data_IF_824614787651
#
_entry.id   IF_824614787651
#
_cell.length_a   1.000
_cell.length_b   1.000
_cell.length_c   1.000
_cell.angle_alpha   90.00
_cell.angle_beta   90.00
_cell.angle_gamma   90.00
#
_symmetry.space_group_name_H-M   'P 1'
#
loop_
_entity.id
_entity.type
_entity.pdbx_description
1 polymer ?
#
# COMPACT_ATOMS: atom_id res chain seq x y z
N UNK A 1 8.31 22.20 10.45
CA UNK A 1 9.59 21.96 9.78
C UNK A 1 9.31 21.70 8.38
N UNK A 2 9.86 21.86 7.06
CA UNK A 2 9.03 21.03 5.62
C UNK A 2 10.41 19.59 5.83
N UNK A 3 10.11 18.60 5.42
CA UNK A 3 10.61 17.26 5.02
C UNK A 3 11.66 17.49 4.72
N UNK A 4 13.00 16.74 4.78
CA UNK A 4 14.00 16.79 3.80
C UNK A 4 14.11 15.77 2.70
N UNK A 5 13.88 16.86 0.83
CA UNK A 5 13.62 15.79 -0.23
C UNK A 5 15.09 15.60 -0.50
N UNK A 6 15.27 14.32 -0.10
CA UNK A 6 16.74 13.72 -0.94
C UNK A 6 16.50 13.04 -2.67
N UNK A 7 16.85 13.52 -3.59
CA UNK A 7 16.18 12.97 -4.89
C UNK A 7 18.04 11.63 -5.35
N UNK A 8 17.83 10.67 -5.36
CA UNK A 8 18.18 9.77 -6.33
C UNK A 8 18.35 8.67 -7.36
N UNK A 9 18.96 8.26 -7.99
CA UNK A 9 18.75 7.31 -8.52
C UNK A 9 18.84 5.93 -8.13
N UNK A 10 17.90 5.02 -8.91
CA UNK A 10 18.17 4.12 -8.23
C UNK A 10 18.76 2.68 -8.89
N UNK A 11 19.39 3.75 -10.12
CA UNK A 11 20.97 2.65 -11.10
C UNK A 11 22.27 2.86 -10.37
N UNK A 12 22.38 1.78 -9.40
CA UNK A 12 23.89 1.90 -9.35
C UNK A 12 24.23 2.64 -7.62
N UNK A 13 23.31 2.45 -6.80
CA UNK A 13 22.80 2.88 -5.32
C UNK A 13 23.62 2.17 -4.58
N UNK A 14 24.63 2.71 -3.74
CA UNK A 14 25.16 2.12 -2.93
C UNK A 14 25.18 2.97 -1.19
N UNK A 15 25.52 2.12 -0.11
CA UNK A 15 25.91 2.10 0.81
C UNK A 15 26.12 3.79 1.24
N UNK A 16 27.20 3.76 0.32
CA UNK A 16 27.80 5.38 0.13
C UNK A 16 27.75 6.56 -0.39
N UNK A 17 26.33 6.38 -0.80
CA UNK A 17 25.45 7.44 -1.63
C UNK A 17 25.35 8.57 -0.74
N UNK A 18 25.66 9.54 -1.20
CA UNK A 18 25.55 10.95 0.18
C UNK A 18 23.84 11.43 0.77
N UNK A 19 23.12 10.76 -0.31
CA UNK A 19 21.74 10.48 0.13
C UNK A 19 21.25 9.70 1.16
N UNK A 20 21.92 8.65 0.41
CA UNK A 20 22.26 7.58 1.81
C UNK A 20 22.36 7.53 2.71
N UNK A 21 23.87 8.24 2.69
CA UNK A 21 24.21 8.44 3.95
C UNK A 21 23.68 9.65 5.06
N UNK A 22 22.87 10.54 4.38
CA UNK A 22 22.69 11.26 5.12
C UNK A 22 21.01 10.68 5.69
N UNK A 23 20.47 10.02 4.81
CA UNK A 23 19.21 9.02 5.47
C UNK A 23 19.14 8.40 6.43
N UNK A 24 20.39 7.39 6.38
CA UNK A 24 20.73 6.18 7.16
C UNK A 24 21.41 7.41 8.62
N UNK A 25 21.77 8.17 8.58
CA UNK A 25 22.15 9.02 9.96
C UNK A 25 20.97 9.73 10.57
N UNK A 26 19.68 9.94 9.76
CA UNK A 26 18.52 10.04 10.30
C UNK A 26 17.82 8.95 10.93
N UNK A 27 18.30 7.97 10.20
CA UNK A 27 17.52 7.03 10.84
C UNK A 27 18.14 6.08 12.33
N UNK A 28 19.48 6.50 12.30
CA UNK A 28 20.34 5.99 13.29
C UNK A 28 20.38 7.03 14.68
N UNK A 29 19.53 7.99 14.35
CA UNK A 29 19.65 8.82 15.69
C UNK A 29 18.21 9.12 16.01
N UNK A 30 17.18 8.23 15.50
CA UNK A 30 15.84 7.86 16.07
C UNK A 30 14.83 8.87 15.05
N UNK A 31 15.45 9.37 14.14
CA UNK A 31 14.36 9.75 12.97
C UNK A 31 13.65 9.21 12.35
N UNK A 32 12.82 9.56 11.34
CA UNK A 32 12.03 9.08 10.11
C UNK A 32 12.46 9.35 8.70
N UNK A 33 12.28 8.19 7.88
CA UNK A 33 12.86 8.95 6.88
C UNK A 33 11.80 8.10 5.86
N UNK A 34 10.70 8.52 5.28
CA UNK A 34 10.22 7.97 3.59
C UNK A 34 11.35 7.51 2.29
N UNK A 35 10.99 6.08 2.42
CA UNK A 35 11.70 5.70 1.35
C UNK A 35 10.96 4.56 0.19
N UNK A 36 11.73 4.81 -1.10
CA UNK A 36 10.79 3.54 -1.62
C UNK A 36 10.90 2.20 -1.78
N UNK A 37 10.35 0.95 -2.21
CA UNK A 37 10.39 -0.19 -2.09
C UNK A 37 9.78 -0.62 -3.31
N UNK A 38 10.01 -1.81 -3.99
CA UNK A 38 9.20 -2.27 -5.54
C UNK A 38 7.88 -2.40 -5.22
N UNK A 39 7.08 -1.93 -3.90
CA UNK A 39 5.87 -2.37 -3.61
C UNK A 39 4.93 -1.18 -3.80
N UNK A 40 5.32 -0.32 -2.55
CA UNK A 40 5.00 0.76 -1.87
C UNK A 40 5.99 1.55 -1.15
N UNK A 41 6.05 2.79 -1.35
CA UNK A 41 7.06 4.05 -0.41
C UNK A 41 6.54 3.32 1.00
N UNK A 42 7.50 3.16 2.10
CA UNK A 42 7.73 3.13 3.07
C UNK A 42 7.82 3.86 4.41
N UNK A 43 7.40 4.53 5.28
CA UNK A 43 7.86 5.16 6.24
C UNK A 43 8.69 4.71 7.71
N UNK A 44 10.56 4.56 7.20
CA UNK A 44 11.11 4.17 8.05
C UNK A 44 11.74 4.48 9.30
N UNK A 45 11.91 3.83 10.72
CA UNK A 45 12.35 3.96 11.47
C UNK A 45 13.68 3.06 12.14
N UNK A 46 14.13 3.40 13.05
CA UNK A 46 14.97 2.34 13.45
C UNK A 46 13.82 0.82 14.59
N UNK A 47 14.14 -0.46 13.88
CA UNK A 47 13.19 -1.29 14.49
C UNK A 47 13.54 -1.17 16.13
N UNK A 48 14.91 -1.63 16.35
CA UNK A 48 15.78 -1.74 17.18
C UNK A 48 15.09 -0.70 18.63
N UNK A 49 14.99 0.55 17.97
CA UNK A 49 14.31 1.86 18.86
C UNK A 49 13.02 1.66 19.36
N UNK A 50 12.26 1.46 20.22
CA UNK A 50 11.06 1.82 21.18
C UNK A 50 10.83 3.28 20.54
N UNK A 51 11.20 4.47 20.88
CA UNK A 51 11.21 5.81 20.68
C UNK A 51 10.51 5.72 19.31
N UNK A 52 11.56 5.36 18.28
CA UNK A 52 11.47 5.80 16.76
C UNK A 52 10.34 5.14 16.13
N UNK A 53 10.18 3.77 16.53
CA UNK A 53 8.93 2.74 15.83
C UNK A 53 7.20 3.46 16.73
N UNK A 54 7.38 4.12 17.77
CA UNK A 54 6.53 5.12 18.29
C UNK A 54 6.08 6.52 17.58
N UNK A 55 7.00 6.57 17.26
CA UNK A 55 7.38 7.78 16.53
C UNK A 55 6.54 7.98 15.13
N UNK A 56 6.81 6.45 14.68
CA UNK A 56 6.03 6.05 13.28
C UNK A 56 4.72 6.12 13.51
N UNK A 57 3.75 5.75 14.51
CA UNK A 57 2.75 5.42 14.63
C UNK A 57 1.90 6.72 15.21
N UNK A 58 2.85 7.91 15.91
CA UNK A 58 2.43 9.17 15.93
C UNK A 58 2.09 10.07 14.15
N UNK A 59 3.30 10.13 13.76
CA UNK A 59 3.53 10.53 12.25
C UNK A 59 2.16 10.45 11.63
N UNK A 60 2.20 9.01 11.42
CA UNK A 60 0.73 9.07 10.38
C UNK A 60 -0.14 8.47 11.49
N UNK A 61 -0.67 8.76 12.64
CA UNK A 61 -2.11 8.30 13.43
C UNK A 61 -2.65 7.23 13.41
N UNK A 62 -1.38 6.40 13.05
CA UNK A 62 -1.93 4.65 13.53
C UNK A 62 -2.10 4.49 14.57
N UNK A 63 -2.82 3.37 15.25
CA UNK A 63 -3.15 3.34 16.16
C UNK A 63 -2.36 2.18 16.59
N UNK A 64 -1.90 1.68 18.34
CA UNK A 64 -1.00 0.71 18.24
C UNK A 64 -1.14 -0.49 18.15
N UNK A 65 -2.61 -0.62 17.69
CA UNK A 65 -2.84 -2.44 17.64
C UNK A 65 -2.44 -3.16 16.61
N UNK A 66 -2.23 -2.00 15.43
CA UNK A 66 -1.93 -2.64 14.00
C UNK A 66 -0.21 -2.32 14.09
N UNK A 67 0.33 -3.66 14.20
CA UNK A 67 1.90 -3.83 13.78
C UNK A 67 2.23 -3.86 12.63
N UNK A 68 3.60 -3.53 13.03
CA UNK A 68 4.51 -2.81 11.67
C UNK A 68 5.79 -4.13 11.01
N UNK A 69 6.07 -3.98 9.50
CA UNK A 69 6.54 -4.73 9.04
C UNK A 69 8.21 -4.38 9.38
N UNK A 70 9.14 -5.23 10.00
CA UNK A 70 10.77 -5.09 9.86
C UNK A 70 11.44 -5.30 8.99
N UNK A 71 11.91 -4.31 8.27
CA UNK A 71 12.37 -5.01 6.76
C UNK A 71 14.31 -4.67 7.20
N UNK A 72 15.18 -5.59 6.68
CA UNK A 72 16.48 -6.02 6.84
C UNK A 72 17.19 -6.22 5.34
N UNK A 73 18.72 -6.11 5.15
CA UNK A 73 18.83 -5.89 3.76
C UNK A 73 20.15 -7.08 3.61
N UNK A 74 19.73 -7.72 4.34
CA UNK A 74 19.96 -9.88 3.65
C UNK A 74 19.58 -10.70 5.19
N UNK A 75 19.58 -12.02 4.56
CA UNK A 75 19.50 -13.12 5.04
C UNK A 75 20.14 -13.38 6.80
N UNK A 76 21.01 -12.66 6.41
CA UNK A 76 21.90 -12.56 7.89
C UNK A 76 21.16 -11.91 8.86
N UNK A 77 20.96 -10.59 8.49
CA UNK A 77 20.35 -9.45 9.69
C UNK A 77 18.87 -10.42 9.85
N UNK A 78 18.14 -10.70 8.53
CA UNK A 78 17.17 -11.04 8.74
C UNK A 78 17.37 -11.97 10.30
N UNK A 79 17.95 -12.92 10.05
CA UNK A 79 17.80 -14.36 10.76
C UNK A 79 17.69 -13.73 12.23
N UNK A 80 18.70 -12.79 12.95
CA UNK A 80 19.23 -12.23 13.84
C UNK A 80 17.80 -11.24 15.26
N UNK A 81 16.96 -11.13 14.08
CA UNK A 81 15.51 -10.48 14.21
C UNK A 81 14.42 -11.44 14.74
N UNK A 82 15.07 -12.95 14.68
CA UNK A 82 13.60 -13.76 15.01
C UNK A 82 14.55 -15.63 15.76
N UNK A 83 13.27 -15.70 16.11
CA UNK A 83 14.00 -16.84 17.55
C UNK A 83 14.56 -18.28 16.73
N UNK A 84 14.11 -18.57 15.47
CA UNK A 84 14.00 -19.65 14.49
C UNK A 84 13.85 -19.28 12.85
N UNK A 85 14.91 -19.70 12.12
CA UNK A 85 14.54 -19.73 10.63
C UNK A 85 13.95 -21.13 10.08
N UNK A 86 13.05 -21.63 10.01
CA UNK A 86 12.16 -23.22 9.96
C UNK A 86 12.80 -23.52 8.34
N UNK A 87 12.58 -24.48 7.66
CA UNK A 87 12.90 -25.20 6.57
C UNK A 87 12.04 -24.56 5.33
N UNK A 88 10.76 -23.70 6.17
CA UNK A 88 9.69 -23.23 5.04
C UNK A 88 9.86 -22.05 4.72
N UNK A 89 10.51 -20.96 5.77
CA UNK A 89 11.28 -20.10 5.28
C UNK A 89 12.43 -19.95 4.70
N UNK A 90 13.13 -20.72 4.86
CA UNK A 90 14.42 -20.83 4.08
C UNK A 90 14.05 -20.97 2.63
N UNK A 91 13.15 -22.36 2.23
CA UNK A 91 12.51 -22.39 1.21
C UNK A 91 12.30 -21.19 0.31
N UNK A 92 11.22 -20.32 0.92
CA UNK A 92 10.43 -19.25 0.53
C UNK A 92 11.16 -18.34 0.26
N UNK A 93 12.32 -17.77 1.42
CA UNK A 93 13.53 -17.03 1.51
C UNK A 93 14.33 -16.77 0.37
N UNK A 94 14.39 -17.90 -0.02
CA UNK A 94 15.47 -18.37 -1.58
C UNK A 94 14.67 -18.09 -2.74
N UNK A 95 13.59 -18.04 -2.77
CA UNK A 95 12.95 -18.02 -4.06
C UNK A 95 12.47 -16.76 -4.17
N UNK A 96 12.00 -15.83 -3.32
CA UNK A 96 11.43 -14.64 -2.82
C UNK A 96 11.57 -13.62 -2.10
N UNK A 97 13.26 -13.80 -1.75
CA UNK A 97 13.86 -12.60 -0.76
C UNK A 97 15.31 -12.21 -1.53
N UNK A 98 15.28 -11.27 -1.62
CA UNK A 98 15.12 -9.94 -1.58
C UNK A 98 13.30 -9.96 -2.24
N UNK A 99 12.53 -9.19 -2.10
CA UNK A 99 11.14 -9.54 -3.00
C UNK A 99 10.16 -8.63 -2.18
N UNK A 100 8.74 -9.14 -2.86
CA UNK A 100 7.77 -8.54 -1.90
C UNK A 100 6.82 -9.44 -1.20
N UNK A 101 7.51 -10.61 -0.06
CA UNK A 101 7.29 -11.42 0.73
C UNK A 101 7.35 -10.76 2.15
N UNK A 102 6.86 -11.08 3.21
CA UNK A 102 6.74 -11.24 4.56
C UNK A 102 6.20 -12.24 5.19
N UNK A 103 7.54 -12.59 5.99
CA UNK A 103 7.23 -13.69 6.83
C UNK A 103 6.83 -13.58 8.58
N UNK A 104 6.04 -13.66 8.86
CA UNK A 104 5.67 -13.98 10.40
C UNK A 104 6.07 -15.12 11.08
N UNK A 105 7.09 -14.79 11.21
CA UNK A 105 8.47 -15.24 12.58
C UNK A 105 8.34 -15.14 14.05
N UNK A 106 8.26 -16.36 15.06
CA UNK A 106 8.70 -15.89 16.75
C UNK A 106 9.81 -14.74 16.83
N UNK A 107 9.53 -13.36 17.47
CA UNK A 107 10.48 -12.60 17.29
C UNK A 107 11.84 -12.63 17.91
N UNK A 108 12.77 -12.21 17.88
CA UNK A 108 13.70 -12.23 19.11
C UNK A 108 13.58 -11.20 19.92
N UNK A 109 13.78 -11.34 21.46
CA UNK A 109 13.58 -10.14 22.57
C UNK A 109 13.92 -8.67 22.00
N UNK A 110 15.07 -8.76 20.96
CA UNK A 110 15.67 -6.84 20.71
C UNK A 110 14.61 -6.62 19.36
N UNK A 111 13.73 -7.29 19.32
CA UNK A 111 12.25 -6.45 18.74
C UNK A 111 11.04 -5.41 19.82
N UNK A 112 11.08 -4.61 19.93
CA UNK A 112 9.98 -4.19 20.73
C UNK A 112 8.79 -4.68 20.49
N UNK A 113 8.02 -4.32 21.88
CA UNK A 113 6.54 -5.04 21.65
C UNK A 113 5.94 -3.92 20.71
N UNK A 114 6.59 -2.53 20.73
CA UNK A 114 5.97 -1.53 20.19
C UNK A 114 5.86 -1.67 18.19
N UNK A 115 6.77 -2.76 17.58
CA UNK A 115 6.71 -3.43 16.16
C UNK A 115 5.57 -4.05 16.26
N UNK A 116 5.24 -4.97 17.34
CA UNK A 116 4.44 -5.99 17.15
C UNK A 116 3.22 -6.27 17.19
N UNK A 117 2.60 -5.04 18.09
CA UNK A 117 1.59 -4.52 19.13
C UNK A 117 1.19 -5.49 20.43
N UNK A 118 2.56 -6.15 21.20
CA UNK A 118 2.58 -7.05 21.78
C UNK A 118 2.33 -8.19 21.89
N UNK A 119 2.22 -8.47 20.42
CA UNK A 119 2.44 -10.15 19.74
C UNK A 119 3.62 -10.99 19.66
N UNK A 120 3.98 -12.09 20.22
CA UNK A 120 4.81 -12.98 19.36
C UNK A 120 5.87 -13.06 18.37
N UNK A 121 4.93 -12.72 17.29
CA UNK A 121 5.67 -12.72 15.81
C UNK A 121 5.91 -11.54 15.16
N UNK A 122 6.93 -11.65 14.71
CA UNK A 122 7.55 -10.25 13.61
C UNK A 122 7.64 -10.32 12.27
N UNK A 123 6.80 -9.65 11.51
CA UNK A 123 6.93 -9.87 10.26
C UNK A 123 8.48 -8.83 9.35
N UNK A 124 9.06 -9.94 8.67
CA UNK A 124 10.57 -9.98 8.84
C UNK A 124 10.23 -9.84 6.85
N UNK A 125 10.99 -8.80 6.26
CA UNK A 125 11.14 -8.39 4.81
C UNK A 125 12.24 -8.35 4.49
N UNK A 126 12.75 -9.17 3.44
CA UNK A 126 14.04 -8.20 2.25
C UNK A 126 13.51 -7.50 1.06
N UNK A 127 13.38 -6.49 0.95
CA UNK A 127 12.89 -5.32 0.19
C UNK A 127 13.65 -5.99 -1.25
N UNK A 128 13.40 -5.58 -2.59
CA UNK A 128 14.38 -5.82 -3.93
C UNK A 128 14.66 -4.91 -4.45
N UNK A 129 14.08 -3.44 -3.85
CA UNK A 129 14.56 -2.16 -4.14
C UNK A 129 15.92 -1.96 -3.93
N UNK A 130 16.78 -0.99 -4.80
CA UNK A 130 18.27 -0.71 -4.42
C UNK A 130 18.16 0.34 -3.55
N UNK A 131 17.23 1.16 -3.74
CA UNK A 131 17.64 2.45 -2.48
C UNK A 131 17.14 1.79 -1.12
N UNK A 132 16.02 1.13 -0.85
CA UNK A 132 15.90 0.44 0.18
C UNK A 132 17.10 -0.88 0.99
N UNK A 133 17.45 -1.19 0.24
CA UNK A 133 18.42 -2.28 0.33
C UNK A 133 19.87 -1.16 1.18
N UNK A 134 20.30 -0.49 0.24
CA UNK A 134 21.48 0.59 0.24
C UNK A 134 20.91 1.18 1.68
N UNK A 135 19.58 1.32 1.67
CA UNK A 135 19.82 2.39 3.05
C UNK A 135 19.63 1.85 4.63
N UNK A 136 19.31 0.72 4.45
CA UNK A 136 19.00 -0.54 5.73
C UNK A 136 20.79 -1.11 5.77
N UNK A 137 21.81 -0.72 4.67
CA UNK A 137 22.90 -1.47 4.77
C UNK A 137 23.74 0.13 5.31
N UNK A 138 23.38 0.47 4.76
CA UNK A 138 24.28 2.23 5.48
C UNK A 138 23.73 2.52 6.91
N UNK A 139 22.48 2.36 7.46
CA UNK A 139 22.05 2.55 8.80
C UNK A 139 22.57 1.79 9.41
N UNK A 140 22.80 0.28 8.90
CA UNK A 140 23.30 -0.77 10.20
C UNK A 140 22.68 -1.73 11.47
N UNK A 141 21.48 -0.65 11.01
CA UNK A 141 19.64 -1.49 11.85
C UNK A 141 19.27 -1.87 10.70
N UNK A 142 17.75 -2.85 10.98
CA UNK A 142 16.78 -3.21 10.50
C UNK A 142 15.57 -1.75 11.00
N UNK A 143 15.02 -1.61 9.55
CA UNK A 143 14.12 -0.54 9.72
C UNK A 143 12.99 -0.70 10.07
N UNK A 144 12.00 -0.74 11.06
CA UNK A 144 10.69 -0.83 10.92
C UNK A 144 9.84 0.23 10.35
N UNK A 145 8.91 -0.51 9.12
CA UNK A 145 8.57 0.47 7.91
C UNK A 145 7.47 -0.30 7.52
N UNK A 146 6.03 0.70 7.84
CA UNK A 146 4.71 0.56 6.84
C UNK A 146 4.31 1.59 6.04
N UNK A 147 3.73 1.27 5.29
CA UNK A 147 3.15 2.41 3.89
C UNK A 147 3.44 3.74 4.31
N UNK A 148 4.14 4.63 3.85
CA UNK A 148 4.77 6.40 3.98
C UNK A 148 3.34 7.32 4.00
N UNK A 149 2.16 6.55 4.22
CA UNK A 149 0.78 7.46 4.28
C UNK A 149 -0.05 8.16 5.75
N UNK A 150 -1.10 9.15 5.46
CA UNK A 150 -1.95 8.53 7.03
C UNK A 150 -2.74 7.46 7.07
N UNK A 151 -2.72 6.98 7.89
CA UNK A 151 -3.56 5.67 8.18
C UNK A 151 -4.91 5.83 7.87
N UNK A 152 -5.28 4.24 6.56
CA UNK A 152 -6.49 4.21 6.65
C UNK A 152 -6.19 4.46 5.45
N UNK A 153 -6.04 5.66 4.86
CA UNK A 153 -5.31 6.29 3.19
C UNK A 153 -4.91 5.35 2.46
N UNK A 154 -4.89 5.52 1.22
CA UNK A 154 -4.15 4.97 0.18
C UNK A 154 -2.97 4.98 0.20
N UNK A 155 -2.17 3.70 0.27
CA UNK A 155 -0.87 3.70 0.20
C UNK A 155 0.22 4.47 -1.42
N UNK A 156 1.52 5.14 -0.76
CA UNK A 156 1.96 6.71 -1.64
C UNK A 156 2.77 5.08 -2.48
N UNK A 157 2.81 5.45 -4.15
CA UNK A 157 3.75 4.97 -5.00
C UNK A 157 4.72 6.06 -5.21
N UNK A 158 4.64 7.39 -4.79
CA UNK A 158 5.86 8.19 -5.52
C UNK A 158 6.42 8.97 -4.23
N UNK A 159 7.48 9.75 -4.11
CA UNK A 159 7.49 10.41 -2.85
C UNK A 159 6.80 11.72 -3.48
N UNK A 160 6.36 12.36 -3.77
CA UNK A 160 5.05 12.96 -4.28
C UNK A 160 4.20 12.54 -3.49
N UNK A 161 3.18 12.02 -3.41
CA UNK A 161 2.34 10.81 -2.64
C UNK A 161 2.37 11.20 -1.23
N UNK A 162 4.07 10.57 -0.34
CA UNK A 162 4.16 10.67 1.11
C UNK A 162 4.21 12.04 1.41
N UNK A 163 5.01 13.03 0.22
CA UNK A 163 5.18 14.63 0.62
C UNK A 163 3.83 14.94 1.39
N UNK A 164 2.06 14.93 0.30
CA UNK A 164 0.87 14.96 0.79
C UNK A 164 0.33 14.80 1.82
N UNK A 165 1.01 13.39 2.01
CA UNK A 165 0.29 12.98 3.30
C UNK A 165 0.94 13.23 4.76
N UNK A 166 2.65 13.52 4.49
CA UNK A 166 3.42 13.52 6.12
C UNK A 166 4.32 14.50 5.94
N UNK A 167 4.34 15.63 4.57
CA UNK A 167 5.28 16.62 5.12
C UNK A 167 4.88 17.26 6.21
N UNK A 168 6.37 17.70 6.80
CA UNK A 168 6.39 18.18 8.17
C UNK A 168 6.06 17.24 9.52
N UNK A 169 5.73 16.19 8.99
CA UNK A 169 6.04 14.89 9.98
C UNK A 169 6.85 14.07 10.17
N UNK A 170 7.87 14.16 9.46
CA UNK A 170 8.64 13.26 9.18
C UNK A 170 10.31 13.80 8.70
N UNK A 171 11.34 13.25 9.26
CA UNK A 171 12.49 13.84 8.74
C UNK A 171 13.09 14.46 7.35
N UNK A 172 12.98 13.10 6.53
CA UNK A 172 13.25 13.10 5.00
C UNK A 172 12.30 12.38 4.12
N UNK A 173 12.33 11.88 3.21
CA UNK A 173 11.85 11.76 1.81
C UNK A 173 13.17 11.19 0.99
N UNK A 174 13.25 10.00 0.88
CA UNK A 174 14.66 9.42 -0.68
C UNK A 174 13.65 9.09 -1.51
N UNK A 175 13.46 10.38 -2.92
CA UNK A 175 12.77 9.79 -4.11
C UNK A 175 13.56 9.73 -5.30
N UNK A 176 13.16 8.17 -5.49
CA UNK A 176 13.88 7.31 -6.43
C UNK A 176 12.80 6.68 -7.53
N UNK A 177 11.89 7.84 -7.34
CA UNK A 177 10.70 7.29 -8.91
C UNK A 177 9.19 6.72 -8.20
N UNK A 178 8.73 6.51 -9.40
CA UNK A 178 7.40 5.66 -8.78
C UNK A 178 7.75 4.03 -8.44
N UNK A 179 7.01 3.45 -7.57
CA UNK A 179 7.22 2.08 -7.16
C UNK A 179 6.53 0.96 -8.08
N UNK A 180 7.02 0.22 -8.63
CA UNK A 180 7.01 -1.10 -9.59
C UNK A 180 5.53 -1.46 -9.56
N UNK A 181 5.52 -2.33 -8.50
CA UNK A 181 4.52 -3.05 -8.26
C UNK A 181 2.75 -2.46 -7.47
N UNK A 182 3.08 -1.43 -6.98
CA UNK A 182 1.96 -0.81 -6.28
C UNK A 182 0.80 -1.21 -5.60
N UNK A 183 1.09 -2.68 -5.33
CA UNK A 183 0.52 -3.15 -3.91
C UNK A 183 1.52 -3.80 -2.94
N UNK A 184 0.91 -3.98 -1.62
CA UNK A 184 2.08 -4.18 -0.79
C UNK A 184 2.57 -5.78 -0.92
N UNK A 185 3.68 -6.14 0.29
CA UNK A 185 4.03 -7.51 -0.14
C UNK A 185 3.28 -8.45 0.74
N UNK A 186 2.86 -9.70 -0.06
CA UNK A 186 2.63 -10.69 0.77
C UNK A 186 2.63 -11.16 2.33
N UNK A 187 1.90 -11.58 3.03
CA UNK A 187 2.27 -11.04 4.81
C UNK A 187 1.69 -13.05 4.33
N UNK A 188 2.82 -14.22 5.34
CA UNK A 188 2.28 -15.48 5.46
C UNK A 188 2.72 -15.76 6.63
N UNK A 189 1.91 -16.29 7.54
CA UNK A 189 2.49 -16.97 8.67
C UNK A 189 2.95 -18.90 8.62
N UNK A 190 3.79 -18.80 8.65
CA UNK A 190 4.56 -20.30 7.90
C UNK A 190 4.54 -21.12 9.00
N UNK A 191 4.03 -20.45 10.59
CA UNK A 191 4.20 -21.50 11.97
C UNK A 191 2.72 -21.87 12.32
N UNK A 192 2.33 -21.74 11.65
CA UNK A 192 0.49 -22.32 11.34
C UNK A 192 0.69 -23.33 10.00
N UNK A 193 -0.56 -24.40 10.77
CA UNK A 193 -0.73 -25.88 9.88
C UNK A 193 -1.96 -25.65 9.58
N UNK A 194 -2.55 -26.04 8.08
CA UNK A 194 -1.35 -25.41 7.18
C UNK A 194 -1.25 -23.97 7.49
N UNK A 195 -0.07 -23.38 6.53
CA UNK A 195 0.32 -21.58 6.51
C UNK A 195 -0.92 -20.73 6.32
N UNK A 196 -0.69 -19.72 6.62
CA UNK A 196 -1.78 -18.89 6.53
C UNK A 196 -1.72 -17.62 5.97
N UNK A 197 -1.71 -17.37 4.73
CA UNK A 197 -1.75 -15.81 4.31
C UNK A 197 -2.36 -14.86 4.76
N UNK A 198 -2.24 -13.92 5.80
CA UNK A 198 -3.00 -13.25 6.27
C UNK A 198 -2.99 -11.95 5.18
N UNK A 199 -2.86 -11.68 4.20
CA UNK A 199 -2.89 -10.59 3.52
C UNK A 199 -1.99 -10.70 2.16
N UNK A 200 -2.72 -10.97 1.32
CA UNK A 200 -2.37 -11.42 -0.51
C UNK A 200 -1.85 -9.95 -0.82
N UNK A 201 -1.19 -10.23 -1.86
CA UNK A 201 0.12 -9.07 -2.08
C UNK A 201 0.79 -9.23 -3.24
N UNK A 202 2.49 -8.88 -3.71
CA UNK A 202 3.02 -9.18 -4.84
C UNK A 202 3.33 -10.83 -5.62
N UNK A 203 3.35 -11.28 -4.11
CA UNK A 203 3.49 -13.01 -4.31
C UNK A 203 2.32 -13.45 -4.08
N UNK A 204 2.43 -14.21 -5.49
CA UNK A 204 0.80 -14.79 -5.48
C UNK A 204 0.18 -15.91 -4.59
N UNK A 205 -0.70 -17.11 -3.89
CA UNK A 205 -0.58 -17.83 -3.12
C UNK A 205 -0.58 -19.52 -4.37
N UNK A 206 -0.45 -19.02 -5.30
CA UNK A 206 -0.03 -20.07 -6.84
C UNK A 206 1.21 -20.42 -6.70
N UNK A 207 2.21 -19.52 -6.09
CA UNK A 207 3.54 -19.41 -6.07
C UNK A 207 3.99 -19.95 -4.53
N UNK A 208 3.23 -19.40 -3.58
CA UNK A 208 3.36 -19.77 -2.82
C UNK A 208 3.42 -21.21 -2.46
N UNK A 209 2.53 -21.62 -2.51
CA UNK A 209 1.71 -23.25 -2.54
C UNK A 209 2.73 -23.98 -3.64
N UNK A 210 3.54 -23.68 -4.64
CA UNK A 210 4.98 -24.07 -5.53
C UNK A 210 5.92 -24.27 -4.51
N UNK A 211 5.81 -23.89 -3.57
CA UNK A 211 6.93 -23.83 -2.75
C UNK A 211 7.22 -24.57 -2.05
N UNK A 212 5.73 -25.00 -0.67
CA UNK A 212 5.79 -25.36 0.09
C UNK A 212 4.90 -26.24 0.67
N UNK A 213 3.94 -26.35 -0.43
CA UNK A 213 2.81 -27.18 -0.45
C UNK A 213 1.11 -25.99 -0.09
N UNK A 214 0.35 -26.72 -0.07
CA UNK A 214 -0.71 -26.11 0.77
C UNK A 214 -0.82 -24.93 1.31
N UNK A 215 -1.92 -23.73 1.33
CA UNK A 215 -1.86 -22.76 2.03
C UNK A 215 -3.25 -22.12 2.43
N UNK A 216 -3.47 -21.86 3.52
CA UNK A 216 -4.79 -21.23 3.71
C UNK A 216 -5.17 -19.06 3.56
N UNK A 217 -6.09 -19.02 2.64
CA UNK A 217 -6.13 -17.40 3.35
C UNK A 217 -6.77 -17.47 4.75
N UNK A 218 -6.51 -16.51 5.36
CA UNK A 218 -6.99 -15.97 6.34
C UNK A 218 -8.36 -15.68 6.27
N UNK A 219 -9.47 -16.11 7.48
CA UNK A 219 -10.48 -15.89 6.93
C UNK A 219 -11.02 -14.22 7.43
N UNK A 220 -11.84 -13.38 6.97
CA UNK A 220 -12.10 -12.13 6.69
C UNK A 220 -12.70 -12.25 8.17
N UNK A 221 -12.34 -11.79 9.38
CA UNK A 221 -12.29 -11.36 10.42
C UNK A 221 -13.72 -9.97 10.54
N UNK A 222 -14.73 -10.56 10.95
CA UNK A 222 -15.39 -9.08 10.86
C UNK A 222 -15.59 -8.51 12.46
N UNK A 223 -14.79 -7.74 12.73
CA UNK A 223 -14.58 -7.20 14.25
C UNK A 223 -16.23 -6.68 14.44
N UNK A 224 -17.23 -6.99 14.99
CA UNK A 224 -18.14 -6.23 15.04
C UNK A 224 -17.81 -4.75 15.89
N UNK A 225 -17.68 -3.71 15.22
CA UNK A 225 -17.59 -2.34 15.32
C UNK A 225 -16.75 -2.46 16.94
N UNK A 226 -15.87 -2.99 17.64
CA UNK A 226 -14.73 -2.79 18.88
C UNK A 226 -13.49 -3.05 17.99
N UNK A 227 -12.95 -2.44 18.37
CA UNK A 227 -11.20 -2.34 17.69
C UNK A 227 -10.45 -3.46 18.22
N UNK A 228 -10.04 -4.61 17.66
CA UNK A 228 -9.24 -5.16 18.17
C UNK A 228 -8.33 -4.62 19.18
N UNK A 229 -7.99 -5.79 20.38
CA UNK A 229 -6.50 -5.55 20.76
C UNK A 229 -5.15 -5.48 20.01
N UNK A 230 -5.18 -6.13 19.27
CA UNK A 230 -4.06 -6.24 18.84
C UNK A 230 -4.38 -7.33 17.36
N UNK A 231 -4.10 -6.67 15.97
CA UNK A 231 -3.92 -7.31 14.52
C UNK A 231 -3.07 -8.39 14.86
N UNK A 232 -3.09 -9.41 13.94
CA UNK A 232 -2.41 -10.81 13.46
C UNK A 232 -1.40 -10.52 12.43
N UNK A 233 -1.27 -9.24 11.45
CA UNK A 233 -0.58 -8.55 10.64
C UNK A 233 -0.99 -7.50 10.51
N UNK A 234 -0.70 -6.85 9.60
CA UNK A 234 -0.51 -4.88 8.79
C UNK A 234 -1.74 -5.30 7.71
N UNK A 235 -2.41 -4.29 8.05
CA UNK A 235 -3.68 -4.45 7.03
C UNK A 235 -5.11 -5.37 6.70
N UNK A 236 -5.24 -5.93 8.52
CA UNK A 236 -5.86 -6.73 8.44
C UNK A 236 -7.36 -6.00 8.84
N UNK A 237 -7.13 -4.23 9.03
CA UNK A 237 -8.19 -3.68 9.10
C UNK A 237 -9.58 -3.39 8.57
N UNK A 238 -10.65 -2.95 9.15
CA UNK A 238 -12.00 -2.99 8.39
C UNK A 238 -11.81 -2.13 7.24
N UNK A 239 -10.97 -0.13 7.16
CA UNK A 239 -11.47 0.04 6.24
C UNK A 239 -9.85 0.44 6.20
N UNK A 240 -9.24 0.15 4.98
CA UNK A 240 -7.79 0.63 5.00
C UNK A 240 -7.73 0.63 3.58
N UNK A 241 -6.62 1.77 3.05
CA UNK A 241 -6.11 2.02 1.31
C UNK A 241 -7.43 2.65 0.85
N UNK A 242 -8.17 3.76 1.44
CA UNK A 242 -9.13 3.90 1.17
C UNK A 242 -9.10 5.48 0.79
N UNK A 243 -9.03 5.92 -0.66
CA UNK A 243 -9.21 7.39 -0.99
C UNK A 243 -9.98 8.35 -0.08
N UNK A 244 -10.25 9.50 -0.32
CA UNK A 244 -11.37 10.50 0.81
C UNK A 244 -12.57 9.99 -0.23
N UNK A 245 -12.82 9.74 -1.87
CA UNK A 245 -14.20 10.08 -2.07
C UNK A 245 -14.49 8.52 -1.82
N UNK A 246 -15.70 8.45 -1.87
CA UNK A 246 -16.07 7.31 -1.72
C UNK A 246 -16.55 6.17 -2.78
N UNK A 247 -15.48 4.94 -2.64
CA UNK A 247 -15.14 3.96 -3.54
C UNK A 247 -16.77 3.15 -3.81
N UNK A 248 -16.62 2.92 -4.96
CA UNK A 248 -17.91 2.46 -5.26
C UNK A 248 -17.59 0.89 -6.70
N UNK A 249 -17.73 -0.79 -6.24
CA UNK A 249 -17.23 -1.18 -7.04
C UNK A 249 -18.18 -1.65 -8.04
N UNK A 250 -17.75 -2.08 -8.98
CA UNK A 250 -18.83 -2.22 -10.51
C UNK A 250 -18.23 -3.41 -10.84
N UNK A 251 -19.11 -4.63 -11.25
CA UNK A 251 -18.56 -6.04 -11.73
C UNK A 251 -18.49 -5.64 -13.39
N UNK A 252 -19.29 -4.60 -13.77
CA UNK A 252 -18.92 -4.73 -15.84
C UNK A 252 -19.07 -3.38 -16.22
N UNK A 253 -18.58 -3.12 -17.63
CA UNK A 253 -19.27 -2.02 -18.42
C UNK A 253 -20.31 -1.37 -18.09
N UNK A 254 -21.61 -2.23 -18.16
CA UNK A 254 -23.13 -1.49 -17.71
C UNK A 254 -23.17 -1.49 -16.37
N UNK A 255 -22.86 -1.78 -15.46
CA UNK A 255 -23.13 -1.46 -14.18
C UNK A 255 -22.41 -0.05 -14.00
N UNK A 256 -20.99 0.23 -14.60
CA UNK A 256 -20.54 1.13 -14.70
C UNK A 256 -21.22 2.50 -15.17
N UNK A 257 -21.87 2.50 -16.52
CA UNK A 257 -22.30 3.15 -17.42
C UNK A 257 -23.88 3.65 -16.31
N UNK A 258 -24.84 2.86 -16.13
CA UNK A 258 -25.70 2.85 -14.63
C UNK A 258 -25.49 3.83 -13.65
N UNK A 259 -24.16 3.82 -12.89
CA UNK A 259 -23.88 3.87 -11.84
C UNK A 259 -23.28 5.48 -11.95
N UNK A 260 -22.84 5.90 -13.01
CA UNK A 260 -22.25 7.05 -14.23
C UNK A 260 -23.72 7.94 -14.02
N UNK A 261 -24.68 7.55 -14.86
CA UNK A 261 -25.82 8.62 -14.54
C UNK A 261 -26.44 8.33 -13.39
N UNK A 262 -26.42 7.17 -12.58
CA UNK A 262 -27.16 7.56 -11.27
C UNK A 262 -26.38 9.03 -10.15
N UNK A 263 -24.93 8.80 -10.49
CA UNK A 263 -24.42 9.59 -9.49
C UNK A 263 -24.36 11.30 -9.99
N UNK A 264 -24.20 11.31 -11.14
CA UNK A 264 -24.53 12.61 -11.79
C UNK A 264 -25.47 12.96 -11.90
N UNK A 265 -27.09 12.01 -12.08
CA UNK A 265 -28.32 12.78 -11.58
C UNK A 265 -28.09 13.35 -10.59
N UNK A 266 -27.80 12.90 -9.29
CA UNK A 266 -27.55 13.40 -8.01
C UNK A 266 -26.35 14.51 -7.39
N UNK A 267 -25.76 15.35 -8.72
CA UNK A 267 -24.79 16.17 -8.63
C UNK A 267 -22.93 15.79 -8.19
N UNK A 268 -23.31 14.91 -8.36
CA UNK A 268 -21.82 13.74 -7.51
C UNK A 268 -20.86 13.68 -8.59
N UNK A 269 -19.10 14.67 -8.44
CA UNK A 269 -18.45 14.38 -9.58
C UNK A 269 -17.83 13.13 -9.29
N UNK A 270 -17.97 12.20 -10.34
CA UNK A 270 -17.68 11.21 -10.73
C UNK A 270 -16.00 10.76 -11.35
N UNK A 271 -15.28 10.01 -10.50
CA UNK A 271 -14.08 9.62 -10.90
C UNK A 271 -14.34 8.17 -10.94
N UNK A 272 -13.60 7.54 -12.29
CA UNK A 272 -13.39 6.67 -13.15
C UNK A 272 -12.18 5.86 -12.95
N UNK A 273 -11.94 4.73 -12.74
CA UNK A 273 -10.74 3.67 -13.00
C UNK A 273 -11.16 2.92 -14.08
N UNK A 274 -10.64 3.71 -15.05
CA UNK A 274 -11.36 3.02 -16.71
C UNK A 274 -10.45 1.78 -17.11
N UNK A 275 -10.72 0.94 -17.24
CA UNK A 275 -9.93 -0.33 -18.33
C UNK A 275 -9.58 0.09 -19.67
N UNK A 276 -8.63 -0.21 -20.76
CA UNK A 276 -9.00 -0.07 -21.63
C UNK A 276 -9.70 -0.52 -22.28
N UNK A 277 -10.39 0.50 -23.39
CA UNK A 277 -11.39 -0.49 -23.92
C UNK A 277 -13.13 -0.25 -23.61
N UNK A 278 -12.74 0.04 -22.61
CA UNK A 278 -14.45 0.14 -21.57
C UNK A 278 -14.09 1.88 -22.50
N UNK A 279 -15.80 2.27 -22.84
CA UNK A 279 -15.75 3.68 -23.28
C UNK A 279 -16.93 3.89 -22.34
N UNK A 280 -17.04 5.20 -22.06
CA UNK A 280 -18.05 5.82 -21.19
C UNK A 280 -19.25 5.74 -22.00
N UNK A 281 -20.51 5.01 -21.99
CA UNK A 281 -21.20 5.01 -23.00
C UNK A 281 -22.71 6.15 -22.89
N UNK A 282 -22.01 7.30 -22.40
CA UNK A 282 -23.07 8.73 -22.64
C UNK A 282 -22.30 9.75 -23.14
N UNK A 283 -22.76 9.73 -24.27
CA UNK A 283 -22.45 11.19 -24.99
C UNK A 283 -22.03 12.54 -24.06
N UNK A 284 -22.82 12.33 -23.11
CA UNK A 284 -22.52 13.84 -22.15
C UNK A 284 -21.68 13.62 -20.98
N UNK A 285 -20.52 12.59 -21.15
CA UNK A 285 -19.51 12.77 -20.54
C UNK A 285 -18.32 12.53 -20.98
N UNK A 286 -17.17 13.70 -21.36
CA UNK A 286 -15.86 14.02 -21.79
C UNK A 286 -15.45 13.88 -20.76
N UNK A 287 -14.71 12.81 -20.06
CA UNK A 287 -13.92 12.55 -18.79
C UNK A 287 -12.57 13.41 -19.39
N UNK A 288 -11.91 14.46 -18.30
CA UNK A 288 -10.83 14.77 -18.36
C UNK A 288 -9.91 13.63 -18.33
N UNK A 289 -9.33 12.89 -19.03
CA UNK A 289 -7.91 11.92 -19.45
C UNK A 289 -6.58 12.33 -19.11
N UNK A 290 -5.92 11.31 -17.88
CA UNK A 290 -4.34 11.57 -17.53
C UNK A 290 -3.43 12.02 -18.88
N UNK A 291 -3.03 13.14 -18.59
CA UNK A 291 -1.73 13.46 -19.76
C UNK A 291 -0.79 12.43 -19.69
N UNK A 292 -0.62 11.95 -21.33
CA UNK A 292 0.41 11.02 -20.84
C UNK A 292 -0.07 9.80 -21.97
N UNK A 293 -1.08 9.24 -22.58
CA UNK A 293 -1.81 8.80 -23.11
C UNK A 293 -2.29 9.59 -24.52
N UNK A 294 -1.28 9.39 -25.51
CA UNK A 294 -1.66 10.20 -26.58
C UNK A 294 -2.89 11.36 -26.97
N UNK A 295 -2.44 12.35 -26.95
CA UNK A 295 -3.33 13.53 -26.57
C UNK A 295 -2.94 14.08 -28.14
N UNK A 296 -4.47 14.34 -29.04
CA UNK A 296 -4.01 15.16 -30.21
C UNK A 296 -4.51 16.55 -29.22
N UNK A 297 -3.23 17.22 -29.73
CA UNK A 297 -3.30 18.75 -29.14
C UNK A 297 -4.24 19.62 -30.27
N UNK A 298 -4.94 20.31 -29.29
CA UNK A 298 -5.56 21.73 -29.82
C UNK A 298 -7.06 21.51 -30.13
N UNK A 299 -7.94 21.48 -29.29
CA UNK A 299 -9.44 21.79 -29.06
C UNK A 299 -9.82 23.17 -28.23
N UNK A 300 -9.53 24.48 -28.56
CA UNK A 300 -10.44 25.37 -28.55
C UNK A 300 -11.46 25.29 -27.50
N UNK A 301 -11.37 25.58 -25.97
CA UNK A 301 -12.63 25.34 -25.06
C UNK A 301 -13.02 26.23 -24.74
N UNK A 302 -14.05 27.06 -25.08
CA UNK A 302 -15.53 27.17 -24.57
C UNK A 302 -15.89 27.17 -23.48
N UNK A 303 -15.26 27.83 -22.24
CA UNK A 303 -15.63 27.46 -20.86
C UNK A 303 -17.19 27.85 -20.65
N UNK A 304 -18.15 26.54 -19.92
CA UNK A 304 -19.40 26.65 -19.60
C UNK A 304 -20.04 25.55 -19.39
N UNK A 305 -19.25 24.10 -19.25
CA UNK A 305 -20.17 22.95 -18.99
C UNK A 305 -19.38 22.59 -17.64
N UNK A 306 -19.63 22.38 -16.20
CA UNK A 306 -19.13 21.70 -15.24
C UNK A 306 -19.33 19.95 -15.66
N UNK A 307 -17.92 20.00 -16.21
CA UNK A 307 -17.43 18.09 -16.60
C UNK A 307 -17.60 17.23 -15.02
N UNK A 308 -18.65 16.75 -15.35
CA UNK A 308 -18.54 16.30 -13.84
C UNK A 308 -18.21 14.59 -13.45
N UNK A 309 -17.83 14.10 -14.53
CA UNK A 309 -16.70 12.90 -14.52
C UNK A 309 -15.55 13.41 -15.35
N UNK A 310 -14.37 12.53 -14.03
CA UNK A 310 -12.87 12.52 -14.57
C UNK A 310 -12.72 11.10 -14.52
N UNK A 311 -11.66 10.42 -15.55
CA UNK A 311 -10.94 9.64 -15.45
C UNK A 311 -9.95 9.02 -15.67
N UNK A 312 -9.10 8.35 -14.88
CA UNK A 312 -7.96 7.55 -15.01
C UNK A 312 -7.86 6.41 -16.09
N UNK A 313 -7.10 6.22 -16.75
CA UNK A 313 -6.95 5.10 -17.42
C UNK A 313 -6.54 4.04 -16.78
N UNK A 314 -6.85 2.98 -16.21
CA UNK A 314 -6.35 2.24 -15.30
C UNK A 314 -5.30 0.97 -16.05
N UNK A 315 -5.49 0.95 -17.24
CA UNK A 315 -4.82 -0.52 -18.01
C UNK A 315 -5.92 -1.75 -18.61
N UNK A 316 -4.94 -2.40 -19.53
CA UNK A 316 -5.87 -3.42 -19.79
C UNK A 316 -6.33 -4.32 -18.53
N UNK A 317 -7.76 -5.01 -18.76
CA UNK A 317 -8.20 -5.55 -17.65
C UNK A 317 -7.29 -7.27 -17.24
N UNK A 318 -6.83 -7.65 -18.54
CA UNK A 318 -6.41 -8.43 -18.53
C UNK A 318 -4.47 -8.91 -18.18
N UNK A 319 -3.88 -7.71 -17.69
CA UNK A 319 -2.86 -7.24 -17.79
C UNK A 319 -2.92 -6.82 -16.04
N UNK A 320 -3.04 -7.86 -15.44
CA UNK A 320 -3.16 -7.73 -13.28
C UNK A 320 -1.87 -6.87 -13.00
N UNK A 321 -1.00 -7.36 -13.58
CA UNK A 321 0.57 -6.31 -12.55
C UNK A 321 0.36 -4.78 -13.41
N UNK A 322 0.08 -4.52 -14.23
CA UNK A 322 0.19 -3.35 -14.75
C UNK A 322 -1.44 -2.46 -13.82
N UNK A 323 -2.50 -2.83 -13.35
CA UNK A 323 -3.21 -2.53 -12.74
C UNK A 323 -3.13 -2.20 -11.10
N UNK A 324 -2.44 -3.51 -11.31
CA UNK A 324 -1.37 -3.41 -9.37
C UNK A 324 -0.79 -2.29 -9.42
N UNK A 325 0.28 -1.77 -9.93
CA UNK A 325 0.72 -0.86 -10.24
C UNK A 325 0.09 0.56 -10.25
N UNK A 326 -0.91 0.71 -11.30
CA UNK A 326 -1.24 1.59 -10.95
C UNK A 326 -2.73 2.02 -10.53
N UNK A 327 -3.24 0.86 -9.70
CA UNK A 327 -4.44 1.03 -8.12
C UNK A 327 -4.17 2.50 -7.42
N UNK A 328 -3.07 2.46 -7.04
CA UNK A 328 -3.40 3.68 -5.85
C UNK A 328 -2.75 4.97 -6.36
N UNK A 329 -2.17 4.81 -7.25
CA UNK A 329 -1.66 6.24 -8.48
C UNK A 329 -2.87 6.45 -9.13
N UNK A 330 -4.04 5.68 -9.40
CA UNK A 330 -5.25 5.99 -10.16
C UNK A 330 -5.97 6.68 -8.92
N UNK A 331 -6.72 5.94 -7.62
CA UNK A 331 -7.13 6.62 -6.61
C UNK A 331 -6.58 7.85 -6.11
N UNK A 332 -5.26 8.46 -5.89
CA UNK A 332 -4.96 9.30 -5.54
C UNK A 332 -5.37 10.55 -6.23
N UNK A 333 -4.78 10.22 -7.87
CA UNK A 333 -5.25 10.94 -8.57
C UNK A 333 -6.54 11.35 -9.00
N UNK A 334 -7.52 10.70 -8.94
CA UNK A 334 -8.91 10.79 -8.88
C UNK A 334 -9.17 12.17 -7.70
N UNK A 335 -9.06 11.32 -6.07
CA UNK A 335 -9.39 12.20 -5.18
C UNK A 335 -8.67 13.82 -5.47
N UNK A 336 -7.41 14.04 -6.31
CA UNK A 336 -7.10 15.26 -6.43
C UNK A 336 -7.81 15.94 -7.37
N UNK A 337 -8.49 14.93 -8.67
CA UNK A 337 -9.07 15.52 -9.46
C UNK A 337 -10.59 15.93 -8.96
N UNK A 338 -10.78 16.16 -7.25
CA UNK A 338 -12.17 16.09 -6.59
C UNK A 338 -13.26 15.37 -7.10
N UNK A 339 -13.18 14.04 -7.43
CA UNK A 339 -14.02 12.86 -7.27
C UNK A 339 -14.86 13.06 -5.77
N UNK A 340 -16.16 13.06 -5.69
CA UNK A 340 -16.80 12.48 -4.58
C UNK A 340 -17.32 11.49 -4.63
N UNK A 341 -17.09 10.84 -5.60
CA UNK A 341 -17.64 8.95 -5.75
C UNK A 341 -16.79 8.44 -6.99
N UNK A 342 -15.90 7.39 -6.58
CA UNK A 342 -14.91 6.56 -7.53
C UNK A 342 -15.51 5.57 -8.17
N UNK A 343 -15.88 5.14 -9.05
CA UNK A 343 -16.17 3.88 -9.69
C UNK A 343 -15.64 2.86 -10.21
N UNK A 344 -15.09 1.72 -9.25
CA UNK A 344 -13.95 1.16 -10.13
C UNK A 344 -14.21 -0.54 -10.16
N UNK A 345 -14.01 -0.89 -11.23
CA UNK A 345 -14.42 -2.56 -11.78
C UNK A 345 -13.56 -3.33 -10.79
N UNK A 346 -14.55 -4.45 -10.69
CA UNK A 346 -13.51 -5.42 -9.71
C UNK A 346 -12.87 -6.74 -10.77
N UNK A 347 -11.43 -6.67 -10.96
CA UNK A 347 -10.85 -7.34 -11.79
C UNK A 347 -10.23 -8.88 -11.30
N UNK A 348 -10.14 -9.81 -12.41
CA UNK A 348 -9.94 -11.36 -11.36
C UNK A 348 -8.65 -11.31 -10.60
N UNK A 349 -9.78 -12.16 -9.68
CA UNK A 349 -9.07 -12.64 -7.95
C UNK A 349 -8.05 -13.43 -8.38
N UNK A 350 -7.28 -13.74 -9.25
CA UNK A 350 -6.21 -14.88 -9.69
C UNK A 350 -4.54 -14.03 -9.61
N UNK A 351 -3.60 -14.88 -9.08
CA UNK A 351 -2.23 -14.25 -9.32
C UNK A 351 -2.94 -12.81 -8.31
N UNK A 352 -1.89 -12.08 -8.90
CA UNK A 352 -1.93 -10.63 -8.17
C UNK A 352 -3.20 -9.73 -8.10
N UNK A 353 -4.16 -10.38 -8.61
CA UNK A 353 -5.39 -9.87 -9.17
C UNK A 353 -6.35 -10.17 -7.60
N UNK A 354 -5.87 -11.50 -7.00
CA UNK A 354 -6.16 -11.17 -5.43
C UNK A 354 -5.77 -10.50 -4.40
N UNK A 355 -4.40 -10.00 -4.45
CA UNK A 355 -4.14 -8.48 -4.08
C UNK A 355 -4.98 -7.39 -4.22
N UNK A 356 -5.27 -6.96 -5.64
CA UNK A 356 -6.06 -5.91 -5.79
C UNK A 356 -7.39 -5.69 -5.27
N UNK A 357 -7.94 -7.00 -5.77
CA UNK A 357 -9.46 -7.24 -4.87
C UNK A 357 -9.52 -7.17 -3.29
N UNK A 358 -8.72 -7.63 -2.48
CA UNK A 358 -8.37 -7.29 -1.15
C UNK A 358 -8.46 -5.69 -1.07
N UNK A 359 -7.55 -5.25 -1.92
CA UNK A 359 -7.58 -3.30 -1.36
C UNK A 359 -8.57 -2.94 -1.87
N UNK A 360 -9.52 -3.19 -2.86
CA UNK A 360 -10.54 -2.60 -3.56
C UNK A 360 -11.63 -2.38 -2.58
N UNK A 361 -11.70 -3.81 -1.68
CA UNK A 361 -13.03 -4.41 -0.78
C UNK A 361 -12.71 -3.61 0.26
N UNK A 362 -11.55 -3.91 0.61
CA UNK A 362 -11.27 -3.03 2.49
C UNK A 362 -11.52 -1.24 2.14
N UNK A 363 -10.87 -0.61 0.69
CA UNK A 363 -10.90 0.74 0.56
C UNK A 363 -12.87 1.08 0.62
N UNK A 364 -13.69 -0.01 -0.18
CA UNK A 364 -14.64 0.63 -0.57
C UNK A 364 -15.81 -0.07 0.86
N UNK A 365 -15.20 -0.16 1.86
CA UNK A 365 -15.50 -0.79 3.32
C UNK A 365 -16.41 0.49 3.75
N UNK A 366 -17.71 0.52 4.15
CA UNK A 366 -18.07 2.06 5.03
C UNK A 366 -17.65 1.98 6.42
N UNK A 367 -17.30 3.23 7.16
CA UNK A 367 -16.90 3.48 8.55
C UNK A 367 -18.50 2.40 9.33
N UNK A 368 -18.24 1.68 10.00
CA UNK A 368 -19.26 1.35 10.74
C UNK A 368 -19.55 2.70 11.33
N UNK A 369 -20.95 2.77 10.76
CA UNK A 369 -21.68 4.06 12.03
C UNK A 369 -21.88 3.40 12.93
N UNK A 370 -22.02 4.32 13.92
CA UNK A 370 -22.49 4.02 15.19
C UNK A 370 -24.24 4.28 15.30
N UNK A 371 -24.92 4.01 16.29
CA UNK A 371 -26.55 3.70 15.88
C UNK A 371 -27.19 4.76 15.31
N UNK A 372 -27.65 4.29 14.24
CA UNK A 372 -28.38 5.81 13.61
C UNK A 372 -29.17 6.97 14.08
N UNK A 373 -29.01 7.80 14.58
CA UNK A 373 -30.14 8.79 14.73
C UNK A 373 -31.20 9.29 13.71
N UNK A 374 -32.13 8.83 13.96
CA UNK A 374 -33.03 9.41 13.37
C UNK A 374 -33.81 9.07 11.76
N UNK A 375 -34.54 8.06 12.02
CA UNK A 375 -36.00 8.17 11.14
C UNK A 375 -36.70 9.49 11.43
N UNK A 376 -37.26 10.05 10.42
CA UNK A 376 -38.30 10.97 10.62
C UNK A 376 -39.81 10.36 10.03
N UNK A 377 -40.68 10.79 10.93
CA UNK A 377 -42.09 9.89 10.82
C UNK A 377 -42.84 10.47 9.02
#
# INVERSE_FOLDING_TARGET
MRSLLLKISSANVTADDPAIRQAAAIIRHGGLVAFPTETVYGLGGNALDREAVLRIFEAKQRPAWDPIIVHACSLAMAKTLVRAWPEAAQKLSACFMPGPLTLLLPKHDIIPDACTAGREKVGIRIPAHPVALALIEAAGVPIAAPSANRFGAASPTTAAHVQRDLDGRIDAILDAGPAEIGVESTVIDITAQPPIIYRPGGISREQIEFVIGPVRLAARETHGGVPPESLESPGLGIRHYAPRARLVLVDDERAMAKAIEQFVARGKHVGLMLPDGWLPVSRKVDPIMQPGAGSPADADLSVTEVRQCVAFSWGKFDQLPMLAARLYAGLRWLDEHQATVILCPVPPATGIGLAIVDRLRKAAAQPTTGPSEESPQ
#
